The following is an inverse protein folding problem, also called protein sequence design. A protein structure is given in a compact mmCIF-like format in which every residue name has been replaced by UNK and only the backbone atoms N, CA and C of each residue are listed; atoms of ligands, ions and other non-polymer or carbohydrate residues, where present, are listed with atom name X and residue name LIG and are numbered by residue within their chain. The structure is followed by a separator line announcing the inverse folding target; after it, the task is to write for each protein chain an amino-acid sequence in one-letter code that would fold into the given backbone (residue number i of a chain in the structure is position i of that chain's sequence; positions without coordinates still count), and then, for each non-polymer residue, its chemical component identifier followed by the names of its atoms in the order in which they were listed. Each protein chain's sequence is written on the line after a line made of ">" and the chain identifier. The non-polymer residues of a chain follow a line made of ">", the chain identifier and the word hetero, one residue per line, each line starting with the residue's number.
data_IF_437115661580
#
_entry.id   IF_437115661580
#
_cell.length_a   1.000
_cell.length_b   1.000
_cell.length_c   1.000
_cell.angle_alpha   90.00
_cell.angle_beta   90.00
_cell.angle_gamma   90.00
#
_symmetry.space_group_name_H-M   'P 1'
#
loop_
_entity.id
_entity.type
_entity.pdbx_description
1 polymer ?
#
# COMPACT_ATOMS: atom_id res chain seq x y z
N UNK A 1 43.27 -17.73 41.35
CA UNK A 1 42.53 -17.31 42.69
C UNK A 1 42.03 -15.79 42.29
N UNK A 2 40.68 -16.00 42.79
CA UNK A 2 39.89 -14.90 43.30
C UNK A 2 40.10 -13.45 42.54
N UNK A 3 38.99 -12.84 41.80
CA UNK A 3 38.79 -11.70 41.89
C UNK A 3 37.13 -11.37 41.82
N UNK A 4 36.50 -11.36 42.80
CA UNK A 4 34.81 -10.73 42.56
C UNK A 4 34.32 -9.71 41.79
N UNK A 5 33.14 -9.87 41.31
CA UNK A 5 32.64 -8.39 40.71
C UNK A 5 31.30 -8.70 41.31
N UNK A 6 30.79 -7.59 41.76
CA UNK A 6 30.44 -6.74 43.03
C UNK A 6 29.15 -6.62 41.87
N UNK A 7 27.94 -6.81 42.43
CA UNK A 7 26.18 -6.60 41.88
C UNK A 7 25.87 -4.91 42.51
N UNK A 8 26.03 -4.13 41.60
CA UNK A 8 25.27 -2.80 41.93
C UNK A 8 23.47 -2.49 41.58
N UNK A 9 23.13 -2.78 42.51
CA UNK A 9 21.77 -2.64 42.55
C UNK A 9 21.35 -1.04 42.75
N UNK A 10 20.62 -0.37 41.28
CA UNK A 10 20.15 1.23 41.73
C UNK A 10 18.64 1.32 41.19
N UNK A 11 18.68 0.93 42.87
CA UNK A 11 17.05 1.55 42.68
C UNK A 11 16.68 3.33 42.25
N UNK A 12 15.65 3.43 41.41
CA UNK A 12 15.16 4.37 40.71
C UNK A 12 13.67 4.67 41.23
N UNK A 13 13.24 5.52 42.06
CA UNK A 13 11.68 5.83 42.37
C UNK A 13 11.18 6.57 41.45
N UNK A 14 9.86 5.73 41.08
CA UNK A 14 8.81 6.58 40.76
C UNK A 14 8.04 7.69 41.79
N UNK A 15 7.91 9.22 41.38
CA UNK A 15 7.03 10.07 41.82
C UNK A 15 5.73 9.91 41.76
N UNK A 16 4.35 10.04 43.02
CA UNK A 16 3.35 9.78 42.43
C UNK A 16 2.47 10.80 41.87
N UNK A 17 2.22 11.06 41.19
CA UNK A 17 1.34 12.50 41.19
C UNK A 17 0.10 12.25 41.67
N UNK A 18 -0.83 13.45 42.83
CA UNK A 18 -1.65 13.08 43.20
C UNK A 18 -2.82 14.03 42.10
N UNK A 19 -3.78 13.36 42.30
CA UNK A 19 -4.92 14.65 41.51
C UNK A 19 -5.46 14.84 42.54
N UNK A 20 -5.74 16.37 42.04
CA UNK A 20 -6.86 17.39 43.23
C UNK A 20 -8.15 17.59 41.93
N UNK A 21 -9.14 17.22 42.24
CA UNK A 21 -10.74 17.18 41.72
C UNK A 21 -10.79 18.77 42.36
N UNK A 22 -11.27 19.83 41.75
CA UNK A 22 -11.78 20.61 42.10
C UNK A 22 -13.55 20.98 40.97
N UNK A 23 -14.52 20.39 41.31
CA UNK A 23 -15.59 21.05 41.18
C UNK A 23 -16.14 22.22 41.46
N UNK A 24 -16.67 22.79 40.45
CA UNK A 24 -18.02 23.96 40.87
C UNK A 24 -18.51 24.49 39.26
N UNK A 25 -19.94 23.66 39.49
CA UNK A 25 -21.19 24.44 38.80
C UNK A 25 -21.15 26.09 38.42
N UNK A 26 -21.75 26.74 37.48
CA UNK A 26 -22.87 26.67 38.28
C UNK A 26 -23.96 27.20 36.56
N UNK A 27 -25.20 27.42 36.19
CA UNK A 27 -26.38 28.10 35.81
C UNK A 27 -26.26 28.14 34.27
N UNK A 28 -28.34 28.08 34.50
CA UNK A 28 -28.62 28.13 33.10
C UNK A 28 -29.51 29.45 33.20
N UNK A 29 -30.48 29.54 32.27
CA UNK A 29 -31.14 30.50 31.84
C UNK A 29 -31.06 31.30 30.91
N UNK A 30 -31.86 31.85 30.00
CA UNK A 30 -33.19 32.51 29.53
C UNK A 30 -33.67 32.20 28.16
N UNK A 31 -34.65 31.94 27.46
CA UNK A 31 -35.42 31.90 26.56
C UNK A 31 -36.36 33.62 26.51
N UNK A 32 -36.17 33.99 24.85
CA UNK A 32 -37.06 34.54 24.82
C UNK A 32 -37.65 34.76 23.43
N UNK A 33 -38.66 33.82 22.69
CA UNK A 33 -39.84 34.78 22.16
C UNK A 33 -39.38 35.11 20.95
N UNK A 34 -39.87 34.55 19.02
CA UNK A 34 -41.11 35.96 18.73
C UNK A 34 -42.16 34.83 18.20
N UNK A 35 -43.18 35.76 18.14
CA UNK A 35 -44.63 35.49 18.44
C UNK A 35 -45.13 35.26 17.19
N UNK A 36 -46.19 34.52 16.93
CA UNK A 36 -47.17 34.29 15.63
C UNK A 36 -47.94 35.55 14.98
N UNK A 37 -47.96 35.38 13.65
CA UNK A 37 -49.33 36.56 12.94
C UNK A 37 -49.56 35.45 12.21
N UNK A 38 -50.39 35.17 12.21
CA UNK A 38 -51.78 34.82 11.49
C UNK A 38 -52.85 35.67 10.78
N UNK A 39 -52.77 35.39 9.63
CA UNK A 39 -53.69 36.14 8.39
C UNK A 39 -54.80 34.88 7.86
N UNK A 40 -56.15 34.78 7.99
CA UNK A 40 -56.35 33.58 7.50
C UNK A 40 -57.42 34.30 6.16
N UNK A 41 -56.69 33.62 5.03
CA UNK A 41 -58.11 33.97 4.20
C UNK A 41 -58.40 32.63 3.34
N UNK A 42 -60.22 32.42 3.38
CA UNK A 42 -60.86 31.25 2.98
C UNK A 42 -60.26 30.85 1.66
N UNK A 43 -60.81 29.50 1.47
CA UNK A 43 -60.31 28.53 0.10
C UNK A 43 -61.41 28.56 -0.59
N UNK A 44 -61.02 28.48 -1.94
CA UNK A 44 -62.23 27.98 -2.78
C UNK A 44 -61.21 26.60 -3.96
N UNK A 45 -61.78 25.57 -4.27
CA UNK A 45 -61.08 24.89 -4.84
C UNK A 45 -62.75 23.89 -5.50
N UNK A 46 -62.56 22.97 -6.59
CA UNK A 46 -60.95 22.96 -7.38
C UNK A 46 -61.27 22.99 -8.89
N UNK A 47 -60.13 22.71 -9.50
CA UNK A 47 -60.33 21.91 -10.88
C UNK A 47 -58.70 21.43 -11.24
N UNK A 48 -59.03 20.24 -11.83
CA UNK A 48 -57.48 19.37 -11.63
C UNK A 48 -56.58 19.73 -12.89
N UNK A 49 -55.39 19.64 -12.47
CA UNK A 49 -54.14 19.82 -13.32
C UNK A 49 -53.30 18.77 -13.10
N UNK A 50 -53.35 17.64 -14.17
CA UNK A 50 -51.78 17.50 -14.41
C UNK A 50 -51.02 16.69 -13.58
N UNK A 51 -50.71 15.56 -12.75
CA UNK A 51 -49.29 15.07 -12.34
C UNK A 51 -48.23 15.20 -12.95
N UNK A 52 -47.34 15.67 -12.35
CA UNK A 52 -45.81 16.32 -13.02
C UNK A 52 -45.39 14.64 -12.41
N UNK A 53 -44.58 14.36 -13.08
CA UNK A 53 -44.40 13.01 -12.92
C UNK A 53 -42.85 12.94 -11.50
N UNK A 54 -42.63 12.18 -11.28
CA UNK A 54 -41.64 11.79 -10.47
C UNK A 54 -40.63 12.48 -10.77
N UNK A 55 -39.33 13.52 -10.18
CA UNK A 55 -38.27 14.18 -10.25
C UNK A 55 -37.51 13.38 -10.30
N UNK A 56 -36.78 12.56 -11.44
CA UNK A 56 -35.81 11.76 -11.47
C UNK A 56 -34.97 12.17 -10.60
N UNK A 57 -34.44 11.31 -9.29
CA UNK A 57 -33.21 11.25 -9.28
C UNK A 57 -32.12 11.37 -9.03
N UNK A 58 -30.98 12.56 -9.17
CA UNK A 58 -29.72 12.52 -10.05
C UNK A 58 -28.92 11.19 -9.78
N UNK A 59 -28.52 10.31 -10.77
CA UNK A 59 -28.17 9.05 -11.04
C UNK A 59 -26.14 9.42 -10.21
N UNK A 60 -25.79 8.13 -10.12
CA UNK A 60 -24.62 8.46 -9.87
C UNK A 60 -24.08 8.98 -10.72
N UNK A 61 -22.63 10.08 -10.39
CA UNK A 61 -21.74 10.31 -10.83
C UNK A 61 -21.08 9.14 -11.57
N UNK A 62 -21.01 9.10 -13.32
CA UNK A 62 -20.25 8.23 -13.71
C UNK A 62 -19.07 8.65 -13.89
N UNK A 63 -17.74 7.81 -14.64
CA UNK A 63 -16.18 7.99 -13.84
C UNK A 63 -15.77 9.26 -14.08
N UNK A 64 -14.70 9.83 -12.84
CA UNK A 64 -14.41 10.71 -12.69
C UNK A 64 -13.29 10.81 -13.77
N UNK A 65 -13.34 12.17 -14.80
CA UNK A 65 -11.66 12.33 -15.78
C UNK A 65 -11.48 11.80 -16.34
N UNK A 66 -12.02 11.74 -17.47
CA UNK A 66 -10.87 11.50 -18.70
C UNK A 66 -9.60 12.60 -18.62
N UNK A 67 -8.42 12.75 -18.11
CA UNK A 67 -7.67 13.89 -18.58
C UNK A 67 -6.21 12.90 -18.08
N UNK A 68 -5.29 13.21 -18.15
CA UNK A 68 -4.26 12.79 -18.15
C UNK A 68 -3.25 12.72 -16.65
N UNK A 69 -2.20 11.86 -16.40
CA UNK A 69 -1.97 12.12 -15.53
C UNK A 69 -1.24 13.56 -14.81
N UNK A 70 -0.29 14.08 -15.78
CA UNK A 70 0.27 15.16 -16.19
C UNK A 70 -0.80 16.39 -15.85
N UNK A 71 -1.74 16.90 -16.41
CA UNK A 71 -2.87 17.47 -16.28
C UNK A 71 -3.45 17.27 -14.48
N UNK A 72 -3.87 16.07 -14.21
CA UNK A 72 -3.79 16.09 -12.54
C UNK A 72 -2.69 16.08 -11.69
N UNK A 73 -1.50 16.36 -11.86
CA UNK A 73 -0.45 16.28 -11.17
C UNK A 73 -0.28 17.96 -10.54
N UNK A 74 -0.95 18.73 -12.11
CA UNK A 74 -1.09 20.81 -12.01
C UNK A 74 -1.63 20.97 -11.09
N UNK A 75 -2.99 20.12 -10.57
CA UNK A 75 -3.46 20.83 -9.67
C UNK A 75 -3.52 20.12 -8.29
N UNK A 76 -2.26 19.63 -7.91
CA UNK A 76 -2.12 18.81 -6.64
C UNK A 76 -1.34 20.18 -5.91
N UNK A 77 -1.95 20.57 -4.73
CA UNK A 77 -0.85 21.54 -3.66
C UNK A 77 0.52 20.51 -3.60
N UNK A 78 1.27 22.16 -3.75
CA UNK A 78 2.43 22.12 -3.49
C UNK A 78 2.92 22.51 -2.06
N UNK A 79 3.58 21.98 -0.77
CA UNK A 79 3.90 21.91 0.16
C UNK A 79 4.78 21.43 0.99
N UNK A 80 5.86 22.15 2.01
CA UNK A 80 6.83 21.17 3.28
C UNK A 80 6.05 20.16 3.16
N UNK A 81 6.96 19.09 3.69
CA UNK A 81 6.33 18.20 4.58
C UNK A 81 6.06 18.20 6.09
N UNK A 82 5.02 17.83 6.66
CA UNK A 82 4.91 18.09 7.45
C UNK A 82 5.35 17.33 8.69
N UNK A 83 5.85 17.39 10.11
CA UNK A 83 5.96 16.85 10.92
C UNK A 83 5.52 15.05 11.05
N UNK A 84 6.60 14.11 11.31
CA UNK A 84 5.79 12.92 11.22
C UNK A 84 5.19 12.09 12.88
N UNK A 85 5.20 13.50 13.73
CA UNK A 85 4.79 13.23 15.40
C UNK A 85 3.43 12.63 15.44
N UNK A 86 3.00 11.94 16.23
CA UNK A 86 2.08 11.40 16.11
C UNK A 86 1.61 10.62 15.39
N UNK A 87 2.78 10.03 14.25
CA UNK A 87 1.92 8.63 13.22
C UNK A 87 2.49 7.15 13.93
N UNK A 88 1.37 7.20 14.03
CA UNK A 88 1.57 5.63 14.35
C UNK A 88 0.36 4.50 13.22
N UNK A 89 0.94 3.57 12.69
CA UNK A 89 0.11 3.09 11.93
C UNK A 89 -1.15 2.25 12.31
N UNK A 90 -1.48 2.08 13.22
CA UNK A 90 -3.10 2.32 13.46
C UNK A 90 -4.02 3.20 13.20
N UNK A 91 -3.22 4.36 13.15
CA UNK A 91 -4.20 5.17 13.16
C UNK A 91 -4.58 5.39 11.89
N UNK A 92 -4.54 4.08 10.62
CA UNK A 92 -4.90 3.99 9.69
C UNK A 92 -5.93 3.02 9.90
N UNK A 93 -6.39 2.51 10.84
CA UNK A 93 -7.59 1.39 11.37
C UNK A 93 -6.74 0.03 11.41
N UNK A 94 -7.36 -1.21 10.91
CA UNK A 94 -7.40 -2.46 11.14
C UNK A 94 -6.03 -2.73 9.79
N UNK A 95 -5.11 -3.12 9.57
CA UNK A 95 -4.56 -3.63 8.06
C UNK A 95 -5.44 -4.68 7.35
N UNK A 96 -5.52 -4.61 6.27
CA UNK A 96 -6.04 -5.58 5.04
C UNK A 96 -7.83 -5.57 5.93
N UNK A 97 -8.35 -4.63 6.58
CA UNK A 97 -9.47 -4.28 6.39
C UNK A 97 -10.75 -4.59 4.96
N UNK A 98 -11.67 -5.59 5.38
CA UNK A 98 -12.78 -6.03 4.57
C UNK A 98 -13.52 -4.63 4.52
N UNK A 99 -13.04 -3.50 3.75
CA UNK A 99 -13.81 -2.42 3.57
C UNK A 99 -14.63 -2.38 2.44
N UNK A 100 -15.09 -3.42 1.53
CA UNK A 100 -16.24 -3.59 0.43
C UNK A 100 -17.20 -4.61 0.76
N UNK A 101 -17.08 -5.14 1.91
CA UNK A 101 -17.94 -6.40 2.66
C UNK A 101 -17.90 -7.45 1.83
N UNK A 102 -16.88 -7.78 1.15
CA UNK A 102 -16.99 -9.07 -0.01
C UNK A 102 -16.70 -10.31 1.19
N UNK A 103 -16.38 -10.13 2.34
CA UNK A 103 -16.00 -11.16 2.81
C UNK A 103 -14.51 -11.59 2.65
N UNK A 104 -13.51 -11.31 1.90
CA UNK A 104 -12.11 -11.36 2.01
C UNK A 104 -11.67 -10.26 2.35
N UNK A 105 -10.59 -10.33 3.28
CA UNK A 105 -9.61 -8.89 3.39
C UNK A 105 -8.76 -8.60 2.37
N UNK A 106 -8.68 -7.54 2.29
CA UNK A 106 -8.14 -6.49 0.96
C UNK A 106 -7.19 -6.90 0.53
N UNK A 107 -5.84 -7.64 1.53
CA UNK A 107 -4.89 -8.19 1.20
C UNK A 107 -5.07 -9.46 -0.15
N UNK A 108 -6.00 -10.19 0.01
CA UNK A 108 -6.49 -11.54 -0.69
C UNK A 108 -6.86 -10.73 -1.71
N UNK A 109 -7.90 -10.10 -1.52
CA UNK A 109 -8.39 -9.05 -2.99
C UNK A 109 -7.50 -8.37 -3.55
N UNK A 110 -6.09 -7.75 -3.12
CA UNK A 110 -5.02 -7.45 -4.05
C UNK A 110 -4.58 -8.47 -4.42
N UNK A 111 -4.09 -9.45 -4.24
CA UNK A 111 -3.63 -10.78 -4.46
C UNK A 111 -4.03 -11.44 -5.47
N UNK A 112 -5.55 -11.38 -5.39
CA UNK A 112 -6.71 -12.02 -6.27
C UNK A 112 -6.54 -11.43 -7.83
N UNK A 113 -6.70 -10.20 -7.47
CA UNK A 113 -6.20 -9.04 -8.64
C UNK A 113 -4.81 -9.40 -9.37
N UNK A 114 -3.89 -9.09 -8.80
CA UNK A 114 -2.79 -9.20 -9.46
C UNK A 114 -1.83 -9.96 -9.83
N UNK A 115 -2.13 -11.26 -9.28
CA UNK A 115 -1.43 -12.82 -9.46
C UNK A 115 -2.45 -13.47 -10.79
N UNK A 116 -1.68 -14.27 -11.54
CA UNK A 116 -2.62 -15.34 -12.30
C UNK A 116 -2.10 -16.44 -11.67
N UNK A 117 -3.06 -17.09 -12.47
CA UNK A 117 -2.96 -18.84 -12.06
C UNK A 117 -3.50 -19.10 -10.86
N UNK A 118 -4.15 -17.95 -9.69
CA UNK A 118 -4.65 -18.11 -8.61
C UNK A 118 -5.09 -19.66 -8.37
N UNK A 119 -4.67 -20.31 -7.09
CA UNK A 119 -4.92 -21.04 -6.34
C UNK A 119 -5.85 -20.89 -5.04
N UNK A 120 -7.39 -20.84 -4.31
CA UNK A 120 -7.64 -20.47 -3.80
C UNK A 120 -7.62 -21.87 -2.62
N UNK A 121 -7.35 -21.19 -1.26
CA UNK A 121 -7.54 -22.12 -0.31
C UNK A 121 -8.87 -22.78 -0.07
N UNK A 122 -9.37 -24.48 0.00
CA UNK A 122 -10.18 -25.11 0.27
C UNK A 122 -11.07 -24.07 1.77
N UNK A 123 -12.23 -24.15 0.99
CA UNK A 123 -13.54 -24.07 2.41
C UNK A 123 -13.37 -22.49 2.33
N UNK A 124 -12.30 -21.29 1.76
CA UNK A 124 -12.54 -20.15 2.03
C UNK A 124 -13.21 -19.39 1.07
N UNK A 125 -13.92 -19.53 0.26
CA UNK A 125 -14.73 -19.59 -0.48
C UNK A 125 -14.02 -18.41 -1.69
N UNK A 126 -13.32 -18.85 -2.43
CA UNK A 126 -12.22 -18.19 -3.00
C UNK A 126 -11.58 -16.47 -2.54
N UNK A 127 -11.65 -16.52 -0.95
CA UNK A 127 -11.27 -15.05 -0.32
C UNK A 127 -9.53 -15.31 0.31
N UNK A 128 -9.05 -16.63 0.07
CA UNK A 128 -7.49 -16.91 0.44
C UNK A 128 -6.88 -17.19 -0.24
N UNK A 129 -6.13 -16.50 -0.89
CA UNK A 129 -5.03 -17.33 -2.27
C UNK A 129 -4.18 -18.14 -1.40
N UNK A 130 -3.69 -19.22 -1.99
CA UNK A 130 -2.83 -19.75 -1.79
C UNK A 130 -1.40 -19.53 -2.37
N UNK A 131 -1.66 -20.26 -3.82
CA UNK A 131 -0.86 -19.99 -4.69
C UNK A 131 -1.03 -19.19 -5.95
N UNK A 132 -0.47 -18.75 -6.94
CA UNK A 132 -0.10 -17.88 -8.27
C UNK A 132 1.25 -17.53 -8.40
N UNK A 133 0.88 -16.87 -9.96
CA UNK A 133 2.12 -16.65 -10.44
C UNK A 133 1.99 -14.98 -10.32
N UNK A 134 3.19 -14.27 -9.93
CA UNK A 134 2.96 -12.88 -9.74
C UNK A 134 4.26 -11.94 -10.86
N UNK A 135 3.57 -11.35 -11.91
CA UNK A 135 4.49 -10.84 -12.68
C UNK A 135 4.57 -9.11 -12.02
N UNK A 136 5.85 -9.32 -11.48
CA UNK A 136 5.89 -7.83 -10.30
C UNK A 136 6.79 -6.50 -11.25
N UNK A 137 5.61 -5.90 -11.05
CA UNK A 137 5.33 -4.33 -11.93
C UNK A 137 7.07 -3.43 -11.09
N UNK A 138 7.42 -3.75 -10.20
CA UNK A 138 8.48 -3.12 -9.67
C UNK A 138 9.83 -3.52 -10.16
N UNK A 139 10.28 -4.62 -9.70
CA UNK A 139 11.46 -5.50 -10.87
C UNK A 139 11.22 -6.06 -12.42
N UNK A 140 10.05 -5.91 -12.79
CA UNK A 140 9.97 -6.51 -14.16
C UNK A 140 10.28 -8.48 -14.23
N UNK A 141 10.25 -8.54 -12.81
CA UNK A 141 10.76 -10.17 -12.58
C UNK A 141 9.18 -11.08 -12.41
N UNK A 142 9.26 -12.67 -13.05
CA UNK A 142 8.12 -12.86 -11.80
C UNK A 142 8.61 -14.03 -11.09
N UNK A 143 7.50 -13.75 -10.05
CA UNK A 143 8.25 -14.72 -8.50
C UNK A 143 6.25 -16.02 -8.40
N UNK A 144 6.75 -16.96 -8.37
CA UNK A 144 5.88 -17.99 -8.11
C UNK A 144 5.23 -17.63 -6.92
N UNK A 145 4.01 -16.85 -6.65
CA UNK A 145 3.98 -16.69 -4.99
C UNK A 145 3.09 -18.61 -4.61
N UNK A 146 3.45 -18.93 -3.36
CA UNK A 146 2.85 -20.05 -2.36
C UNK A 146 2.83 -19.73 -0.77
N UNK A 147 1.92 -19.70 -0.96
CA UNK A 147 1.35 -19.05 0.57
C UNK A 147 2.38 -20.00 1.87
N UNK A 148 3.21 -19.07 2.48
CA UNK A 148 3.97 -19.76 3.41
C UNK A 148 5.55 -18.89 3.97
N UNK A 149 5.75 -19.25 4.93
CA UNK A 149 6.89 -18.44 4.80
C UNK A 149 7.80 -17.97 4.40
N UNK A 150 8.66 -18.28 3.54
CA UNK A 150 9.03 -18.02 2.37
C UNK A 150 8.73 -17.43 0.96
N UNK A 151 7.96 -17.28 0.60
CA UNK A 151 7.19 -16.90 -0.94
C UNK A 151 6.47 -15.78 -0.15
N UNK A 152 5.64 -15.56 0.83
CA UNK A 152 4.84 -14.53 1.31
C UNK A 152 5.55 -13.23 1.77
N UNK A 153 6.54 -13.94 2.13
CA UNK A 153 7.87 -12.06 2.60
C UNK A 153 8.49 -12.05 0.80
N UNK A 154 8.42 -12.65 0.29
CA UNK A 154 8.53 -12.53 -1.29
C UNK A 154 7.73 -11.59 -1.89
N UNK A 155 6.16 -11.81 -1.60
CA UNK A 155 5.57 -11.05 -1.93
C UNK A 155 4.43 -10.35 -1.29
N UNK A 156 4.74 -8.98 -1.14
CA UNK A 156 4.33 -8.11 -0.02
C UNK A 156 3.06 -7.58 -0.71
N UNK A 157 2.27 -6.63 0.11
CA UNK A 157 1.15 -5.66 -0.31
C UNK A 157 1.72 -4.24 0.19
N UNK A 158 2.57 -3.62 -1.73
CA UNK A 158 2.47 -2.25 -1.34
C UNK A 158 1.71 -1.25 -0.43
N UNK A 159 1.59 -0.58 -0.11
CA UNK A 159 1.05 1.08 -0.25
C UNK A 159 1.70 2.46 -1.21
N UNK A 160 1.26 2.23 -2.40
CA UNK A 160 1.82 3.02 -3.72
C UNK A 160 2.39 4.39 -3.00
N UNK A 161 1.52 5.16 -2.39
CA UNK A 161 1.59 6.11 -1.64
C UNK A 161 1.81 5.92 0.09
N UNK A 162 2.80 5.68 0.29
CA UNK A 162 3.55 4.88 1.60
C UNK A 162 2.56 5.69 2.83
N UNK A 163 2.04 5.03 4.16
CA UNK A 163 1.43 5.39 5.20
C UNK A 163 1.75 6.93 5.49
N UNK A 164 3.24 6.27 5.83
CA UNK A 164 4.04 7.27 6.84
C UNK A 164 4.44 8.33 5.74
N UNK A 165 4.72 8.29 4.86
CA UNK A 165 4.51 9.66 3.61
C UNK A 165 3.36 10.50 3.58
N UNK A 166 2.40 9.34 3.18
CA UNK A 166 0.69 10.26 3.77
C UNK A 166 0.53 11.21 4.52
N UNK A 167 1.00 10.82 5.77
CA UNK A 167 0.86 11.05 6.98
C UNK A 167 1.55 12.34 7.56
N UNK A 168 2.86 12.76 6.42
CA UNK A 168 3.51 14.05 6.80
C UNK A 168 2.84 14.83 5.34
N UNK A 169 1.77 14.61 4.56
CA UNK A 169 1.47 15.33 3.31
C UNK A 169 -0.30 14.93 3.05
N UNK A 170 -0.74 15.19 4.09
CA UNK A 170 -2.10 15.47 4.82
C UNK A 170 -2.66 14.09 5.73
N UNK A 171 -2.46 13.27 5.13
CA UNK A 171 -3.46 11.85 5.98
C UNK A 171 -3.58 12.28 7.38
N UNK A 172 -2.74 13.18 8.30
CA UNK A 172 -2.83 13.29 9.64
C UNK A 172 -4.21 14.30 9.32
N UNK A 173 -4.55 15.34 8.87
CA UNK A 173 -5.75 16.06 8.78
C UNK A 173 -7.53 15.13 8.17
N UNK A 174 -6.77 14.06 7.88
CA UNK A 174 -8.46 12.95 7.01
C UNK A 174 -8.80 12.44 8.49
N UNK A 175 -9.91 12.53 8.71
CA UNK A 175 -10.86 11.52 9.93
C UNK A 175 -10.40 10.20 9.63
N UNK A 176 -10.76 9.24 11.02
CA UNK A 176 -10.36 8.24 11.12
C UNK A 176 -10.56 7.31 10.11
N UNK A 177 -12.20 7.34 9.39
CA UNK A 177 -12.49 6.72 8.63
C UNK A 177 -11.78 7.14 6.55
N UNK A 178 -11.51 8.28 6.48
CA UNK A 178 -10.95 8.46 5.60
C UNK A 178 -9.14 7.61 5.38
N UNK A 179 -8.54 7.82 6.92
CA UNK A 179 -7.54 7.24 6.40
C UNK A 179 -7.48 5.61 6.79
N UNK A 180 -8.34 4.89 7.07
CA UNK A 180 -8.47 3.66 6.69
C UNK A 180 -8.97 3.34 5.14
N UNK A 181 -9.98 3.67 4.67
CA UNK A 181 -10.30 3.81 2.98
C UNK A 181 -8.69 4.23 2.02
N UNK A 182 -7.37 5.16 2.66
CA UNK A 182 -6.87 5.00 2.39
C UNK A 182 -5.71 3.78 2.08
N UNK A 183 -5.72 3.18 3.66
CA UNK A 183 -5.13 1.95 3.51
C UNK A 183 -5.70 1.07 3.29
N UNK A 184 -6.96 1.06 2.73
CA UNK A 184 -7.21 -0.73 2.06
C UNK A 184 -8.04 -0.01 1.06
N UNK A 185 -7.50 1.27 0.30
CA UNK A 185 -8.15 1.57 -1.08
C UNK A 185 -7.25 0.80 -2.36
N UNK A 186 -7.73 -0.10 -3.18
CA UNK A 186 -7.08 -0.79 -4.40
C UNK A 186 -6.06 0.04 -5.07
N UNK A 187 -6.95 1.38 -5.54
CA UNK A 187 -5.73 2.58 -5.95
C UNK A 187 -4.95 2.69 -5.36
N UNK A 188 -4.42 2.67 -4.16
CA UNK A 188 -3.31 2.71 -3.36
C UNK A 188 -2.57 1.24 -3.05
N UNK A 189 -3.35 0.32 -3.92
CA UNK A 189 -2.10 -0.82 -2.97
C UNK A 189 -2.12 -1.79 -4.27
N UNK A 190 -1.05 -2.50 -4.30
CA UNK A 190 -0.47 -3.44 -5.05
C UNK A 190 0.36 -4.64 -4.44
N UNK A 191 0.37 -5.72 -4.99
CA UNK A 191 1.47 -6.75 -5.03
C UNK A 191 2.51 -5.77 -5.19
N UNK A 192 4.08 -6.58 -4.66
CA UNK A 192 4.70 -5.77 -4.75
C UNK A 192 5.87 -7.31 -4.42
N UNK A 193 7.21 -7.15 -5.27
CA UNK A 193 8.72 -7.70 -4.37
C UNK A 193 8.86 -7.57 -3.29
N UNK A 194 9.40 -8.18 -2.13
CA UNK A 194 9.57 -8.07 -0.94
C UNK A 194 10.86 -6.62 -1.07
N UNK A 195 11.73 -7.12 -1.09
CA UNK A 195 12.89 -6.32 -1.56
C UNK A 195 12.91 -5.02 -2.30
N UNK A 196 12.17 -5.11 -3.36
CA UNK A 196 11.88 -3.76 -3.77
C UNK A 196 10.92 -2.64 -2.97
N UNK A 197 9.88 -3.68 -2.29
CA UNK A 197 9.14 -2.87 -1.57
C UNK A 197 9.64 -2.27 0.20
N UNK A 198 10.98 -2.99 0.37
CA UNK A 198 11.65 -2.79 1.80
C UNK A 198 12.82 -1.46 1.16
N UNK A 199 13.10 -1.34 -0.28
CA UNK A 199 13.93 -0.77 -0.72
C UNK A 199 13.16 0.73 -1.05
N UNK A 200 11.94 0.62 -1.10
CA UNK A 200 11.33 1.92 -1.22
C UNK A 200 10.83 2.36 0.49
N UNK A 201 10.96 1.31 0.94
CA UNK A 201 10.04 2.48 2.77
C UNK A 201 9.22 3.09 2.49
N UNK A 202 8.71 3.99 3.46
CA UNK A 202 8.13 5.09 3.00
C UNK A 202 8.91 6.48 2.28
N UNK A 203 9.40 6.39 1.26
CA UNK A 203 10.19 7.23 0.45
C UNK A 203 8.79 7.74 -0.60
N UNK A 204 9.30 8.75 -0.79
CA UNK A 204 8.19 9.25 -2.06
C UNK A 204 9.25 8.95 -3.30
N UNK A 205 8.55 9.42 -4.80
CA UNK A 205 9.10 9.31 -5.80
C UNK A 205 10.15 10.63 -6.29
N UNK A 206 10.58 11.05 -5.49
CA UNK A 206 11.74 12.39 -5.07
C UNK A 206 12.88 10.93 -5.23
N UNK A 207 12.70 10.38 -3.75
CA UNK A 207 13.40 9.43 -3.04
C UNK A 207 13.68 8.37 -3.91
N UNK A 208 12.63 7.67 -4.50
CA UNK A 208 12.74 6.42 -4.72
C UNK A 208 11.92 5.81 -5.87
N UNK A 209 12.21 5.50 -7.25
CA UNK A 209 11.31 5.13 -7.93
C UNK A 209 11.64 3.22 -8.39
N UNK A 210 10.67 2.52 -9.02
CA UNK A 210 11.04 1.75 -9.63
C UNK A 210 11.95 1.10 -10.46
N UNK A 211 12.84 -0.20 -10.20
CA UNK A 211 13.95 0.14 -10.74
C UNK A 211 13.73 -0.64 -12.32
N UNK A 212 12.31 -1.31 -12.53
CA UNK A 212 11.83 -1.76 -13.81
C UNK A 212 11.10 0.38 -14.54
N UNK A 213 11.97 0.32 -15.29
CA UNK A 213 11.86 1.93 -16.11
C UNK A 213 10.45 2.03 -16.83
N UNK A 214 10.15 0.86 -17.06
CA UNK A 214 8.58 0.99 -17.95
C UNK A 214 7.60 0.80 -17.20
N UNK A 215 7.44 0.64 -16.00
CA UNK A 215 6.58 0.89 -15.26
C UNK A 215 6.33 2.09 -14.08
N UNK A 216 7.32 2.82 -14.35
CA UNK A 216 7.32 4.34 -13.75
C UNK A 216 6.22 5.52 -14.06
N UNK A 217 5.85 5.43 -15.28
CA UNK A 217 4.40 6.05 -15.69
C UNK A 217 3.55 5.59 -14.94
N UNK A 218 3.05 4.13 -15.01
CA UNK A 218 1.98 3.87 -14.20
C UNK A 218 2.29 4.20 -12.48
N UNK A 219 3.26 3.94 -12.02
CA UNK A 219 3.22 4.06 -10.71
C UNK A 219 3.36 5.92 -10.18
N UNK A 220 3.53 6.62 -11.08
CA UNK A 220 3.63 8.20 -10.84
C UNK A 220 2.40 8.73 -10.94
N UNK A 221 1.35 8.29 -11.83
CA UNK A 221 -0.12 8.48 -12.15
C UNK A 221 -0.66 7.69 -11.00
N UNK A 222 -0.08 6.71 -11.08
CA UNK A 222 -1.18 6.06 -9.11
C UNK A 222 -0.64 6.86 -7.87
N UNK A 223 1.00 7.52 -7.90
CA UNK A 223 0.56 8.65 -6.56
C UNK A 223 0.12 9.70 -7.10
N UNK A 224 -0.23 10.23 -8.12
CA UNK A 224 -1.13 11.43 -8.53
C UNK A 224 -2.35 11.50 -8.50
N UNK A 225 -3.13 9.92 -8.61
CA UNK A 225 -4.17 9.66 -8.65
C UNK A 225 -4.72 9.58 -7.10
N UNK A 226 -4.35 8.86 -6.03
CA UNK A 226 -4.47 8.68 -4.68
C UNK A 226 -4.26 9.64 -4.26
N UNK A 227 -2.86 10.88 -4.47
CA UNK A 227 -2.90 11.76 -3.39
C UNK A 227 -4.10 12.67 -4.09
N UNK A 228 -4.43 13.32 -5.43
CA UNK A 228 -5.92 13.61 -5.83
C UNK A 228 -7.17 13.29 -4.85
N UNK A 229 -7.14 12.06 -4.93
CA UNK A 229 -8.52 11.60 -4.10
C UNK A 229 -8.87 11.62 -2.84
N UNK A 230 -7.69 11.58 -2.02
CA UNK A 230 -7.21 11.73 -0.49
C UNK A 230 -6.96 13.16 -0.31
N UNK A 231 -7.14 14.52 -1.09
CA UNK A 231 -6.44 15.89 -1.23
C UNK A 231 -5.24 15.76 -0.30
N UNK A 232 -4.12 14.76 -0.53
CA UNK A 232 -3.06 14.96 -0.25
C UNK A 232 -1.80 15.89 -0.94
N UNK A 233 -0.93 16.28 -0.32
CA UNK A 233 -0.02 17.24 -1.36
C UNK A 233 1.24 16.67 -1.56
N UNK A 234 1.30 17.23 -2.39
CA UNK A 234 3.65 17.22 -2.88
C UNK A 234 4.52 18.11 -2.36
N UNK A 235 5.21 17.32 -1.87
CA UNK A 235 6.72 18.53 -2.34
C UNK A 235 7.14 18.92 -3.52
N UNK A 236 7.91 19.86 -3.33
CA UNK A 236 8.35 20.70 -4.95
C UNK A 236 9.45 19.35 -5.72
N UNK A 237 9.93 18.59 -4.58
CA UNK A 237 11.04 17.59 -5.34
C UNK A 237 10.55 16.73 -5.80
N UNK A 238 9.61 15.81 -5.01
CA UNK A 238 7.78 14.97 -5.07
C UNK A 238 7.56 14.97 -6.93
N UNK A 239 6.86 16.80 -6.96
CA UNK A 239 6.37 17.08 -8.12
C UNK A 239 7.11 17.41 -9.49
N UNK A 240 8.20 17.50 -9.00
CA UNK A 240 8.98 17.56 -10.18
C UNK A 240 10.27 16.40 -10.41
N UNK A 241 10.28 15.11 -9.61
CA UNK A 241 10.17 14.08 -10.14
C UNK A 241 9.29 13.47 -11.22
N UNK A 242 7.70 13.30 -10.40
CA UNK A 242 6.41 12.93 -11.32
C UNK A 242 6.28 13.42 -12.46
N UNK A 243 7.02 15.39 -12.74
CA UNK A 243 6.92 15.64 -13.60
C UNK A 243 8.02 15.12 -15.21
N UNK A 244 9.06 15.21 -14.40
CA UNK A 244 10.05 14.52 -15.25
C UNK A 244 9.97 13.08 -15.55
N UNK A 245 9.02 11.91 -14.69
CA UNK A 245 8.78 11.14 -15.02
C UNK A 245 7.62 11.15 -16.52
N UNK A 246 6.74 11.59 -15.93
CA UNK A 246 5.47 11.45 -16.60
C UNK A 246 5.77 12.59 -18.27
N UNK A 247 6.79 13.34 -18.45
CA UNK A 247 7.24 14.17 -19.32
C UNK A 247 7.69 12.99 -20.87
N UNK A 248 7.80 11.80 -20.17
CA UNK A 248 8.73 10.87 -20.89
C UNK A 248 7.29 9.94 -21.29
N UNK A 249 6.23 10.37 -21.09
CA UNK A 249 4.51 9.64 -21.53
C UNK A 249 3.37 10.30 -20.93
N UNK A 250 3.60 11.61 -21.55
CA UNK A 250 2.31 12.53 -21.58
C UNK A 250 1.09 12.15 -21.50
N UNK A 251 0.78 11.54 -22.33
CA UNK A 251 -0.56 11.12 -22.82
C UNK A 251 -1.16 9.91 -21.20
N UNK A 252 -0.32 9.16 -20.75
CA UNK A 252 -0.81 8.64 -19.04
C UNK A 252 -1.68 8.67 -18.80
N UNK A 253 -3.36 8.17 -18.74
CA UNK A 253 -4.25 8.36 -17.85
C UNK A 253 -3.99 8.41 -16.69
N UNK A 254 -4.80 8.80 -16.05
CA UNK A 254 -5.21 8.84 -14.57
C UNK A 254 -6.12 7.36 -14.50
N UNK A 255 -4.98 6.37 -13.46
CA UNK A 255 -5.96 4.84 -13.23
C UNK A 255 -7.27 5.32 -12.31
N UNK A 256 -8.07 4.47 -12.75
CA UNK A 256 -9.47 4.90 -12.24
C UNK A 256 -9.76 3.49 -10.88
N UNK A 257 -8.88 2.84 -10.77
CA UNK A 257 -9.21 2.09 -9.25
C UNK A 257 -9.40 0.92 -9.62
N UNK A 258 -9.86 0.68 -10.88
CA UNK A 258 -9.96 -1.13 -11.51
C UNK A 258 -8.48 -2.03 -11.39
N UNK A 259 -7.53 -1.40 -10.39
CA UNK A 259 -6.27 -1.85 -10.94
C UNK A 259 -5.08 -1.36 -11.74
N UNK A 260 -4.12 -1.86 -11.28
CA UNK A 260 -2.91 -1.41 -12.25
C UNK A 260 -3.14 -1.29 -13.78
N UNK A 261 -2.52 -0.51 -14.18
CA UNK A 261 -2.68 -1.29 -15.90
C UNK A 261 -1.47 -2.39 -16.10
N UNK A 262 -1.77 -3.49 -16.84
CA UNK A 262 -1.04 -4.39 -16.91
C UNK A 262 0.57 -3.91 -17.22
N UNK A 263 1.25 -4.42 -16.49
CA UNK A 263 2.78 -4.25 -16.72
C UNK A 263 2.85 -4.32 -18.47
N UNK A 264 3.41 -3.49 -19.14
CA UNK A 264 3.13 -3.19 -20.31
C UNK A 264 3.93 -4.46 -20.55
N UNK A 265 3.69 -5.37 -21.44
CA UNK A 265 4.52 -7.11 -21.90
C UNK A 265 5.48 -6.01 -22.68
N UNK A 266 6.61 -6.42 -22.60
CA UNK A 266 7.86 -6.26 -23.42
C UNK A 266 7.50 -6.91 -24.41
N UNK A 267 7.32 -5.70 -25.64
CA UNK A 267 7.46 -6.31 -27.00
C UNK A 267 8.78 -6.43 -27.49
N UNK A 268 9.44 -7.44 -27.06
CA UNK A 268 11.16 -7.69 -27.53
C UNK A 268 11.60 -8.72 -26.45
N UNK A 269 10.74 -10.03 -26.53
CA UNK A 269 11.35 -11.15 -26.22
C UNK A 269 11.24 -12.31 -27.59
N UNK A 270 11.52 -11.98 -28.94
CA UNK A 270 11.11 -13.16 -29.48
C UNK A 270 12.51 -14.87 -29.07
N UNK A 271 11.97 -15.00 -28.48
CA UNK A 271 12.88 -16.66 -28.62
C UNK A 271 11.24 -17.42 -28.58
N UNK A 272 11.62 -17.93 -29.96
CA UNK A 272 10.48 -19.09 -30.62
C UNK A 272 10.11 -20.17 -29.61
N UNK A 273 9.10 -20.65 -28.87
CA UNK A 273 7.99 -21.51 -28.81
C UNK A 273 8.13 -22.42 -29.67
N UNK A 274 9.40 -23.48 -30.20
CA UNK A 274 8.83 -24.76 -30.72
C UNK A 274 7.98 -25.87 -29.27
N UNK A 275 7.04 -26.39 -29.78
CA UNK A 275 6.43 -26.89 -29.21
C UNK A 275 7.48 -27.96 -28.55
N UNK A 276 7.68 -28.01 -27.42
CA UNK A 276 8.07 -29.70 -26.97
C UNK A 276 6.88 -30.35 -25.72
N UNK A 277 6.21 -31.45 -26.29
CA UNK A 277 5.23 -31.99 -25.34
C UNK A 277 6.11 -32.17 -24.26
N UNK A 278 5.14 -32.28 -22.72
CA UNK A 278 5.31 -32.60 -21.46
C UNK A 278 5.76 -33.73 -21.48
N UNK A 279 7.19 -33.86 -21.00
CA UNK A 279 7.82 -35.13 -20.45
C UNK A 279 7.42 -35.15 -19.00
N UNK A 280 6.95 -36.12 -18.24
CA UNK A 280 6.67 -35.90 -16.62
C UNK A 280 7.39 -36.17 -16.23
N UNK A 281 9.06 -36.30 -15.72
CA UNK A 281 10.19 -36.61 -15.20
C UNK A 281 11.29 -35.70 -14.91
N UNK A 282 11.33 -34.68 -14.43
CA UNK A 282 12.41 -34.79 -13.85
C UNK A 282 12.47 -33.86 -12.12
N UNK A 283 12.91 -34.42 -11.50
CA UNK A 283 12.57 -33.40 -9.76
C UNK A 283 13.01 -32.49 -9.88
N UNK A 284 12.53 -31.16 -9.12
CA UNK A 284 13.04 -30.09 -8.86
C UNK A 284 13.97 -30.45 -7.54
N UNK A 285 14.95 -30.37 -8.42
CA UNK A 285 16.62 -30.31 -6.88
C UNK A 285 16.41 -29.38 -6.09
N UNK A 286 16.08 -30.01 -4.87
CA UNK A 286 16.48 -29.36 -2.80
C UNK A 286 17.96 -28.65 -3.55
N UNK A 287 17.81 -27.05 -2.61
CA UNK A 287 18.63 -26.68 -2.82
C UNK A 287 19.92 -26.96 -2.14
N UNK A 288 21.04 -26.80 -2.52
CA UNK A 288 22.18 -27.72 -2.03
C UNK A 288 22.83 -26.92 -0.40
N UNK A 289 22.28 -28.08 0.25
CA UNK A 289 22.88 -27.71 1.88
C UNK A 289 24.45 -28.25 2.38
N UNK A 290 25.14 -26.86 2.35
CA UNK A 290 26.47 -26.75 2.35
C UNK A 290 26.65 -27.10 4.34
N UNK A 291 27.50 -28.34 4.57
CA UNK A 291 28.22 -28.23 5.94
C UNK A 291 29.11 -27.06 6.47
N UNK A 292 29.73 -26.58 5.68
CA UNK A 292 30.55 -25.62 6.29
C UNK A 292 31.04 -24.85 4.84
N UNK A 293 32.18 -23.56 5.24
CA UNK A 293 32.68 -22.81 3.91
C UNK A 293 33.60 -23.44 2.98
N UNK A 294 33.77 -24.39 3.50
CA UNK A 294 34.93 -25.46 2.76
C UNK A 294 33.53 -25.71 1.73
N UNK A 295 33.20 -26.75 1.38
CA UNK A 295 32.06 -27.50 1.28
C UNK A 295 31.23 -25.97 0.05
N UNK A 296 31.10 -24.94 0.35
CA UNK A 296 30.64 -23.73 -0.56
C UNK A 296 32.01 -23.74 -1.47
N UNK A 297 33.02 -23.55 -0.98
CA UNK A 297 33.77 -23.07 -1.74
C UNK A 297 34.23 -24.27 -3.04
N UNK A 298 34.28 -25.39 -2.39
CA UNK A 298 34.17 -26.67 -3.31
C UNK A 298 33.44 -26.74 -4.44
N UNK A 299 32.15 -26.06 -4.38
CA UNK A 299 30.99 -26.15 -5.18
C UNK A 299 31.14 -24.81 -5.82
N UNK A 300 32.37 -23.88 -5.69
CA UNK A 300 32.21 -22.71 -6.40
C UNK A 300 31.57 -21.68 -6.41
N UNK A 301 30.35 -22.21 -5.41
CA UNK A 301 29.44 -20.60 -4.71
C UNK A 301 30.17 -20.11 -4.17
N UNK A 302 31.37 -19.55 -3.61
CA UNK A 302 31.79 -18.61 -2.82
C UNK A 302 32.01 -17.37 -3.66
N UNK A 303 31.43 -15.90 -3.49
CA UNK A 303 31.42 -15.57 -1.40
C UNK A 303 29.98 -16.17 -2.14
N UNK A 304 29.26 -16.53 -0.88
CA UNK A 304 27.71 -16.29 -0.81
C UNK A 304 27.31 -15.23 -0.20
N UNK A 305 25.88 -15.56 -0.67
CA UNK A 305 25.15 -14.35 -0.06
C UNK A 305 23.70 -14.63 0.41
N UNK A 306 23.23 -13.46 0.86
CA UNK A 306 21.22 -13.85 1.48
C UNK A 306 20.82 -13.81 0.16
N UNK A 307 20.18 -15.44 -0.35
CA UNK A 307 19.25 -15.11 -1.39
C UNK A 307 20.08 -16.27 -2.06
N UNK A 308 21.36 -16.59 -2.20
CA UNK A 308 22.03 -17.80 -2.94
C UNK A 308 21.63 -19.27 -2.40
N UNK A 309 21.22 -20.09 -3.46
CA UNK A 309 21.08 -21.47 -3.13
C UNK A 309 21.95 -22.43 -1.92
N UNK A 310 21.32 -22.35 -1.25
CA UNK A 310 22.17 -23.00 -0.11
C UNK A 310 22.86 -22.00 1.24
N UNK A 311 22.59 -20.73 1.28
CA UNK A 311 22.76 -19.63 1.87
C UNK A 311 22.10 -20.28 3.23
N UNK A 312 22.96 -19.88 4.45
CA UNK A 312 22.74 -20.23 5.33
C UNK A 312 23.52 -19.01 6.37
N UNK A 313 22.92 -17.53 7.38
CA UNK A 313 23.65 -17.25 8.02
C UNK A 313 25.13 -17.35 9.16
N UNK A 314 24.99 -18.85 9.06
CA UNK A 314 26.20 -18.92 10.10
C UNK A 314 27.94 -19.06 8.91
N UNK A 315 27.23 -18.55 7.66
CA UNK A 315 28.79 -18.37 6.75
C UNK A 315 28.91 -17.20 6.70
N UNK A 316 28.24 -16.17 7.60
CA UNK A 316 28.40 -14.96 7.45
C UNK A 316 28.96 -14.48 9.07
N UNK A 317 30.23 -14.92 9.29
CA UNK A 317 30.89 -14.82 10.70
C UNK A 317 30.68 -12.96 11.42
N UNK A 318 31.27 -12.39 10.42
CA UNK A 318 31.41 -10.68 10.86
C UNK A 318 29.75 -10.14 10.34
N UNK A 319 29.16 -10.55 9.70
CA UNK A 319 27.60 -9.90 9.70
C UNK A 319 27.34 -8.73 8.56
N UNK A 320 28.51 -9.15 7.95
CA UNK A 320 28.84 -8.00 6.31
C UNK A 320 27.45 -8.13 5.39
N UNK A 321 26.95 -9.69 5.23
CA UNK A 321 26.40 -10.29 4.14
C UNK A 321 27.09 -10.61 3.26
N UNK A 322 28.25 -10.95 3.46
CA UNK A 322 29.07 -11.98 2.72
C UNK A 322 30.02 -12.86 3.02
N UNK A 323 29.17 -14.30 2.77
CA UNK A 323 29.75 -15.69 3.73
C UNK A 323 30.92 -16.26 2.73
N UNK A 324 31.80 -16.78 3.95
CA UNK A 324 32.88 -17.65 3.43
C UNK A 324 33.47 -17.03 2.51
N UNK A 325 34.38 -15.56 2.83
CA UNK A 325 34.99 -14.83 2.03
C UNK A 325 36.59 -15.19 2.50
N UNK A 326 36.58 -15.97 3.41
CA UNK A 326 38.13 -16.00 4.55
C UNK A 326 38.48 -17.86 4.79
#
# INVERSE_FOLDING_TARGET
>A
MTSLHSKVLSLIALPVILFGSAACTPLAETETGNASSSISATAEAPAPAEAAGPAEAPEPAGPAAAGTALEQLATLPIKGRAPKTGYDRDQFGPAWADIDHNGCDTRNDILARDLTAVVYKDGTKECVVASGSFADPYTGTTISFVRGNETSTAVQIDHVVALSDAWQKGAQQLSAEDRRQLANDPLNLMAADGPANGAKSDSDAASWLPPNKAFRCGYVATQTAVKAKYSLWMTQAEHDAIASVLSTCPDQPVPDGAGLPPAVAVAGADAGAEDVAADPAAGVGSAPVYANCTAVKAAGAAPIRPGDPGWDPKFDGDGDGEGCTS
#
